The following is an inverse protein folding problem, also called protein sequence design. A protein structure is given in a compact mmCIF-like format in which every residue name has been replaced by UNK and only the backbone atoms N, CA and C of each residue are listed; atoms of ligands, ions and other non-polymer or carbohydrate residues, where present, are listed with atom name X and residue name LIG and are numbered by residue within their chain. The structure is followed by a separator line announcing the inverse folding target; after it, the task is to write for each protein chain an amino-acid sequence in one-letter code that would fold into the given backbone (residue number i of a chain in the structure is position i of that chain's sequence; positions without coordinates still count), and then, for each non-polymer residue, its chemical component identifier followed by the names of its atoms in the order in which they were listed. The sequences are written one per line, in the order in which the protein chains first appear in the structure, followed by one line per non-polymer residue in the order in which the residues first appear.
data_IF_824779962892
#
_entry.id   IF_824779962892
#
_cell.length_a   1.000
_cell.length_b   1.000
_cell.length_c   1.000
_cell.angle_alpha   90.00
_cell.angle_beta   90.00
_cell.angle_gamma   90.00
#
_symmetry.space_group_name_H-M   'P 1'
#
loop_
_entity.id
_entity.type
_entity.pdbx_description
1 polymer ?
#
# COMPACT_ATOMS: atom_id res chain seq x y z
N UNK A 1 -32.60 -73.01 -15.34
CA UNK A 1 -33.05 -71.28 -16.13
C UNK A 1 -32.13 -70.72 -15.75
N UNK A 2 -32.46 -70.91 -14.32
CA UNK A 2 -31.77 -69.29 -13.42
C UNK A 2 -30.19 -68.90 -13.86
N UNK A 3 -29.82 -69.80 -13.99
CA UNK A 3 -28.13 -69.61 -13.92
C UNK A 3 -27.47 -68.97 -15.13
N UNK A 4 -28.14 -69.43 -16.73
CA UNK A 4 -27.47 -68.94 -17.99
C UNK A 4 -28.52 -67.85 -18.13
N UNK A 5 -29.45 -67.44 -17.55
CA UNK A 5 -30.08 -66.19 -17.60
C UNK A 5 -28.75 -65.20 -16.91
N UNK A 6 -28.93 -65.66 -15.53
CA UNK A 6 -27.53 -64.58 -14.65
C UNK A 6 -26.53 -63.98 -15.78
N UNK A 7 -25.66 -65.52 -16.77
CA UNK A 7 -24.63 -65.49 -17.45
C UNK A 7 -24.43 -64.64 -18.66
N UNK A 8 -26.11 -64.27 -19.14
CA UNK A 8 -26.31 -63.65 -20.44
C UNK A 8 -26.41 -62.12 -20.16
N UNK A 9 -26.52 -62.14 -19.27
CA UNK A 9 -26.78 -60.46 -18.82
C UNK A 9 -25.67 -60.08 -18.27
N UNK A 10 -24.80 -60.32 -17.81
CA UNK A 10 -23.36 -60.33 -16.96
C UNK A 10 -22.52 -60.25 -18.48
N UNK A 11 -22.62 -61.04 -19.94
CA UNK A 11 -21.81 -60.74 -20.69
C UNK A 11 -22.77 -59.69 -21.32
N UNK A 12 -23.66 -59.13 -21.58
CA UNK A 12 -24.25 -58.26 -22.57
C UNK A 12 -23.92 -56.92 -21.68
N UNK A 13 -23.69 -56.33 -20.05
CA UNK A 13 -23.35 -55.48 -19.45
C UNK A 13 -21.94 -55.09 -19.98
N UNK A 14 -21.05 -56.22 -19.69
CA UNK A 14 -19.83 -55.98 -19.95
C UNK A 14 -19.48 -55.90 -21.62
N UNK A 15 -19.86 -56.37 -22.85
CA UNK A 15 -19.62 -55.95 -23.99
C UNK A 15 -20.46 -54.44 -24.02
N UNK A 16 -21.58 -54.00 -23.37
CA UNK A 16 -22.07 -52.45 -23.48
C UNK A 16 -20.75 -51.64 -22.62
N UNK A 17 -20.48 -52.39 -21.32
CA UNK A 17 -19.12 -51.33 -20.76
C UNK A 17 -18.13 -51.23 -21.81
N UNK A 18 -17.76 -52.37 -22.55
CA UNK A 18 -16.38 -52.36 -23.62
C UNK A 18 -17.05 -51.21 -24.67
N UNK A 19 -17.88 -51.12 -24.87
CA UNK A 19 -18.21 -50.16 -26.27
C UNK A 19 -18.48 -49.03 -25.92
N UNK A 20 -18.89 -48.80 -24.54
CA UNK A 20 -18.86 -47.44 -24.05
C UNK A 20 -17.72 -46.93 -23.78
N UNK A 21 -16.84 -47.59 -22.73
CA UNK A 21 -15.59 -47.03 -22.50
C UNK A 21 -14.65 -47.46 -23.86
N UNK A 22 -14.94 -48.03 -24.85
CA UNK A 22 -13.81 -47.11 -25.63
C UNK A 22 -14.42 -46.58 -26.78
N UNK A 23 -15.70 -45.88 -26.61
CA UNK A 23 -16.10 -44.61 -27.55
C UNK A 23 -15.88 -43.48 -26.44
N UNK A 24 -15.60 -43.65 -25.39
CA UNK A 24 -15.09 -42.43 -24.11
C UNK A 24 -13.74 -42.47 -24.66
N UNK A 25 -12.43 -43.22 -24.32
CA UNK A 25 -11.45 -43.77 -24.55
C UNK A 25 -11.15 -43.18 -25.52
N UNK A 26 -11.71 -43.24 -26.75
CA UNK A 26 -11.16 -42.58 -28.24
C UNK A 26 -11.27 -41.09 -28.08
N UNK A 27 -12.65 -40.49 -27.45
CA UNK A 27 -12.77 -38.81 -27.43
C UNK A 27 -11.83 -38.50 -26.71
N UNK A 28 -11.12 -39.19 -25.98
CA UNK A 28 -9.89 -38.86 -24.68
C UNK A 28 -8.65 -38.28 -25.33
N UNK A 29 -8.44 -38.77 -26.24
CA UNK A 29 -7.44 -38.83 -26.95
C UNK A 29 -7.08 -37.15 -27.85
N UNK A 30 -8.77 -36.69 -27.89
CA UNK A 30 -8.17 -34.72 -28.08
C UNK A 30 -7.60 -34.18 -27.08
N UNK A 31 -7.96 -34.89 -25.57
CA UNK A 31 -7.59 -33.91 -24.12
C UNK A 31 -6.18 -33.77 -23.87
N UNK A 32 -4.69 -34.62 -24.97
CA UNK A 32 -3.96 -33.89 -24.91
C UNK A 32 -3.66 -32.71 -25.51
N UNK A 33 -4.24 -32.32 -26.63
CA UNK A 33 -3.67 -31.11 -26.94
C UNK A 33 -4.46 -29.90 -26.58
N UNK A 34 -5.09 -30.28 -25.55
CA UNK A 34 -6.08 -28.97 -24.67
C UNK A 34 -5.18 -28.89 -23.39
N UNK A 35 -4.58 -30.25 -23.07
CA UNK A 35 -3.46 -30.28 -21.65
C UNK A 35 -2.70 -29.58 -22.34
N UNK A 36 -1.63 -29.73 -23.63
CA UNK A 36 -0.82 -29.21 -23.94
C UNK A 36 -1.35 -27.28 -23.71
N UNK A 37 -2.17 -26.78 -24.03
CA UNK A 37 -2.47 -25.71 -24.21
C UNK A 37 -2.86 -25.10 -22.74
N UNK A 38 -2.85 -26.16 -21.58
CA UNK A 38 -3.13 -25.23 -20.36
C UNK A 38 -1.81 -25.44 -19.62
N UNK A 39 -0.72 -26.22 -19.92
CA UNK A 39 0.61 -26.05 -20.11
C UNK A 39 1.14 -24.61 -20.47
N UNK A 40 1.32 -24.66 -21.68
CA UNK A 40 1.77 -23.12 -22.18
C UNK A 40 0.96 -22.06 -21.67
N UNK A 41 -0.13 -22.29 -21.63
CA UNK A 41 -0.75 -20.90 -20.50
C UNK A 41 -0.88 -20.64 -18.88
N UNK A 42 0.01 -21.80 -18.58
CA UNK A 42 0.44 -21.74 -17.42
C UNK A 42 1.90 -21.06 -17.13
N UNK A 43 2.80 -21.30 -18.17
CA UNK A 43 4.43 -21.08 -18.68
C UNK A 43 3.98 -19.38 -19.07
N UNK A 44 2.98 -18.91 -20.18
CA UNK A 44 2.74 -18.13 -20.75
C UNK A 44 2.76 -17.36 -19.05
N UNK A 45 1.63 -17.36 -18.31
CA UNK A 45 1.40 -16.38 -17.12
C UNK A 45 2.95 -16.04 -15.86
N UNK A 46 3.56 -17.13 -15.95
CA UNK A 46 4.78 -17.31 -14.84
C UNK A 46 5.81 -16.48 -15.73
N UNK A 47 5.82 -16.56 -17.01
CA UNK A 47 6.70 -15.79 -17.51
C UNK A 47 6.39 -14.30 -17.55
N UNK A 48 5.01 -14.38 -17.87
CA UNK A 48 4.41 -12.11 -17.62
C UNK A 48 4.74 -11.73 -16.00
N UNK A 49 4.79 -12.71 -15.11
CA UNK A 49 4.70 -12.59 -13.79
C UNK A 49 5.84 -12.50 -13.34
N UNK A 50 6.92 -13.67 -13.92
CA UNK A 50 8.41 -12.79 -13.38
C UNK A 50 8.94 -11.53 -14.08
N UNK A 51 8.45 -11.41 -15.99
CA UNK A 51 8.60 -10.26 -16.36
C UNK A 51 8.30 -8.98 -15.50
N UNK A 52 7.39 -9.02 -14.88
CA UNK A 52 6.64 -7.78 -14.39
C UNK A 52 7.36 -7.09 -13.66
N UNK A 53 7.83 -8.77 -12.28
CA UNK A 53 7.89 -8.43 -11.18
C UNK A 53 10.04 -7.73 -11.34
N UNK A 54 10.67 -7.77 -12.59
CA UNK A 54 11.50 -7.79 -13.02
C UNK A 54 11.42 -6.08 -13.32
N UNK A 55 10.26 -5.88 -13.88
CA UNK A 55 10.25 -4.50 -14.64
C UNK A 55 9.69 -3.36 -13.22
N UNK A 56 9.12 -4.06 -12.07
CA UNK A 56 9.07 -2.83 -10.63
C UNK A 56 10.02 -3.09 -9.87
N UNK A 57 10.93 -3.95 -10.36
CA UNK A 57 12.47 -4.17 -9.15
C UNK A 57 13.28 -2.90 -9.94
N UNK A 58 13.35 -2.81 -11.50
CA UNK A 58 14.02 -1.91 -12.29
C UNK A 58 13.57 -0.12 -11.84
N UNK A 59 12.06 0.07 -12.09
CA UNK A 59 11.72 1.13 -11.60
C UNK A 59 12.23 1.57 -10.16
N UNK A 60 11.79 0.88 -9.23
CA UNK A 60 12.17 1.08 -8.08
C UNK A 60 14.02 1.55 -7.94
N UNK A 61 14.94 0.74 -8.46
CA UNK A 61 15.97 1.08 -8.71
C UNK A 61 16.47 2.78 -9.52
N UNK A 62 16.05 2.66 -10.36
CA UNK A 62 16.14 3.97 -10.88
C UNK A 62 15.15 5.09 -10.27
N UNK A 63 13.85 4.92 -9.26
CA UNK A 63 13.03 5.53 -8.43
C UNK A 63 14.15 5.91 -7.28
N UNK A 64 14.90 4.71 -6.63
CA UNK A 64 15.92 4.92 -5.56
C UNK A 64 17.19 5.94 -6.03
N UNK A 65 17.61 6.09 -7.12
CA UNK A 65 18.65 6.70 -7.77
C UNK A 65 17.85 8.45 -8.13
N UNK A 66 17.07 8.70 -8.24
CA UNK A 66 16.54 9.76 -8.64
C UNK A 66 15.99 10.49 -6.88
N UNK A 67 15.48 9.37 -6.30
CA UNK A 67 15.41 10.03 -4.50
C UNK A 67 16.88 10.43 -4.11
N UNK A 68 18.00 9.56 -4.46
CA UNK A 68 19.02 9.65 -3.54
C UNK A 68 19.73 11.30 -4.22
N UNK A 69 19.27 11.74 -5.40
CA UNK A 69 19.79 13.00 -6.35
C UNK A 69 19.37 13.93 -5.67
N UNK A 70 17.73 14.06 -5.49
CA UNK A 70 17.03 15.14 -4.86
C UNK A 70 17.29 15.23 -3.19
N UNK A 71 17.87 14.18 -2.59
CA UNK A 71 18.11 14.64 -1.53
C UNK A 71 19.38 15.09 -1.48
N UNK A 72 20.21 14.28 -2.34
CA UNK A 72 21.47 15.63 -2.26
C UNK A 72 21.47 17.25 -2.49
N UNK A 73 20.48 17.34 -3.79
CA UNK A 73 20.06 18.49 -3.37
C UNK A 73 19.86 19.40 -2.68
N UNK A 74 18.52 18.74 -1.96
CA UNK A 74 18.42 19.07 -0.99
C UNK A 74 19.24 19.46 0.24
N UNK A 75 20.45 18.86 0.30
CA UNK A 75 21.07 18.97 1.49
C UNK A 75 21.92 20.17 1.53
N UNK A 76 22.32 19.87 -0.09
CA UNK A 76 22.98 21.13 -0.77
C UNK A 76 22.22 23.05 -0.50
N UNK A 77 20.77 22.87 -0.64
CA UNK A 77 20.52 23.80 -0.62
C UNK A 77 19.65 24.07 0.58
N UNK A 78 20.09 23.37 1.63
CA UNK A 78 19.79 23.57 3.13
C UNK A 78 21.65 24.18 3.51
N UNK A 79 22.66 23.86 3.06
CA UNK A 79 23.40 23.92 3.29
C UNK A 79 23.96 25.56 2.75
N UNK A 80 23.01 25.78 1.50
CA UNK A 80 23.53 26.99 1.11
C UNK A 80 22.78 28.07 1.99
N UNK A 81 21.82 27.77 2.16
CA UNK A 81 20.78 28.41 3.02
C UNK A 81 21.33 28.82 4.26
N UNK A 82 21.76 27.92 5.43
CA UNK A 82 22.25 28.13 6.28
C UNK A 82 23.74 29.21 6.40
N UNK A 83 24.35 29.00 5.34
CA UNK A 83 25.78 29.92 5.28
C UNK A 83 25.29 31.13 4.53
N UNK A 84 23.97 31.53 3.87
CA UNK A 84 23.42 32.84 3.59
C UNK A 84 22.99 33.21 4.33
N UNK A 85 22.29 32.62 5.44
CA UNK A 85 21.84 33.58 7.11
C UNK A 85 23.15 33.43 7.89
N UNK A 86 24.20 32.58 7.85
CA UNK A 86 24.82 33.12 8.93
C UNK A 86 25.73 34.53 8.25
N UNK A 87 26.16 34.40 6.32
CA UNK A 87 26.93 35.68 5.82
C UNK A 87 25.78 37.14 6.07
N UNK A 88 24.62 36.90 6.15
CA UNK A 88 23.49 38.07 6.28
C UNK A 88 23.05 38.84 7.72
N UNK A 89 23.63 37.72 8.57
CA UNK A 89 23.41 38.10 9.79
C UNK A 89 24.84 38.76 10.60
N UNK A 90 25.92 38.10 9.75
CA UNK A 90 27.11 38.56 9.94
C UNK A 90 27.44 40.13 9.73
N UNK A 91 26.51 41.23 10.23
CA UNK A 91 26.48 42.26 10.32
C UNK A 91 27.12 43.06 11.45
N UNK A 92 28.63 42.84 11.62
CA UNK A 92 29.19 42.84 12.96
C UNK A 92 28.74 44.26 13.87
N UNK A 93 28.04 44.91 13.12
CA UNK A 93 27.00 45.66 13.88
C UNK A 93 26.11 45.41 14.57
N UNK A 94 24.93 44.38 14.68
CA UNK A 94 24.10 44.14 15.02
C UNK A 94 24.15 42.33 16.17
N UNK A 95 25.51 42.36 15.94
CA UNK A 95 26.14 41.03 16.96
C UNK A 95 26.60 41.75 18.05
N UNK A 96 26.80 43.01 18.17
CA UNK A 96 26.90 43.59 19.38
C UNK A 96 26.07 44.29 19.94
N UNK A 97 25.06 44.24 19.41
CA UNK A 97 23.60 45.05 19.92
C UNK A 97 23.00 43.92 20.80
N UNK A 98 22.84 42.35 19.96
CA UNK A 98 22.48 41.50 20.46
C UNK A 98 23.38 40.74 21.76
N UNK A 99 24.57 41.38 21.51
CA UNK A 99 25.13 40.53 22.76
C UNK A 99 25.27 41.86 23.82
N UNK A 100 25.03 42.91 23.63
CA UNK A 100 24.50 43.99 24.79
C UNK A 100 23.03 43.82 25.61
N UNK A 101 22.12 43.23 24.59
CA UNK A 101 20.57 42.96 24.98
C UNK A 101 20.51 41.25 25.45
N UNK A 102 21.20 40.75 25.19
CA UNK A 102 21.35 39.03 25.97
C UNK A 102 21.98 38.90 27.33
N UNK A 103 23.30 40.14 27.58
CA UNK A 103 23.51 40.74 28.85
C UNK A 103 22.86 41.33 29.82
N UNK A 104 22.58 42.26 29.07
CA UNK A 104 20.85 42.66 30.03
C UNK A 104 19.58 41.96 30.09
N UNK A 105 19.55 40.84 29.50
CA UNK A 105 18.07 39.72 29.87
C UNK A 105 18.90 38.57 30.54
N UNK A 106 20.47 38.59 30.41
CA UNK A 106 20.62 37.22 31.13
C UNK A 106 20.41 38.22 32.84
N UNK A 107 20.70 39.31 32.82
CA UNK A 107 20.61 39.94 34.31
C UNK A 107 18.83 39.85 34.94
N UNK A 108 18.25 39.45 33.70
CA UNK A 108 16.37 39.95 34.61
C UNK A 108 16.12 37.94 33.98
N UNK A 109 16.36 37.11 35.17
CA UNK A 109 15.66 36.41 35.79
C UNK A 109 15.36 35.19 34.60
N UNK A 110 16.22 34.44 34.62
CA UNK A 110 16.17 32.80 33.86
C UNK A 110 14.94 32.35 34.42
N UNK A 111 13.65 32.49 33.24
CA UNK A 111 12.85 31.07 33.64
C UNK A 111 13.20 30.25 32.02
N UNK A 112 13.90 29.40 32.80
CA UNK A 112 14.06 28.34 31.05
C UNK A 112 12.74 27.85 30.57
N UNK A 113 12.41 28.27 29.59
CA UNK A 113 11.70 27.64 28.34
C UNK A 113 12.46 27.11 27.76
N UNK A 114 12.34 25.34 27.62
CA UNK A 114 13.40 24.51 26.46
C UNK A 114 12.31 24.82 25.51
N UNK A 115 13.38 25.02 24.34
CA UNK A 115 12.38 25.12 23.10
C UNK A 115 11.79 23.61 22.87
N UNK A 116 10.28 23.55 23.33
CA UNK A 116 9.63 22.47 22.21
C UNK A 116 9.75 22.28 21.35
N UNK A 117 9.81 21.27 20.50
CA UNK A 117 9.14 20.69 19.22
C UNK A 117 7.96 21.37 19.12
N UNK A 118 7.66 21.72 17.43
CA UNK A 118 6.71 22.25 17.37
C UNK A 118 5.72 21.06 17.46
N UNK A 119 4.37 21.47 18.09
CA UNK A 119 3.25 20.62 18.89
C UNK A 119 2.51 19.84 17.65
N UNK A 120 3.13 20.17 16.69
CA UNK A 120 1.90 19.74 15.55
C UNK A 120 2.03 18.25 14.64
N UNK A 121 2.81 17.66 15.53
CA UNK A 121 2.92 16.22 15.50
C UNK A 121 2.13 15.25 16.97
N UNK A 122 1.02 15.56 17.45
CA UNK A 122 0.57 15.10 18.46
C UNK A 122 -0.01 14.21 18.22
N UNK A 123 0.03 12.42 18.50
CA UNK A 123 -0.53 11.37 18.48
C UNK A 123 -1.86 11.42 19.22
N UNK A 124 -3.44 11.44 18.45
CA UNK A 124 -4.35 11.50 19.30
C UNK A 124 -4.79 10.65 20.63
N UNK A 125 -5.35 11.74 21.79
CA UNK A 125 -4.69 11.02 23.00
C UNK A 125 -6.19 9.60 23.25
N UNK A 126 -6.95 9.51 22.44
CA UNK A 126 -7.93 8.88 21.99
C UNK A 126 -8.12 8.54 20.47
N UNK A 127 -8.23 7.28 20.34
CA UNK A 127 -8.37 6.50 18.76
C UNK A 127 -9.92 7.21 18.49
N UNK A 128 -11.04 7.64 19.03
CA UNK A 128 -12.24 7.96 18.96
C UNK A 128 -12.40 9.65 18.62
N UNK A 129 -11.24 10.18 19.43
CA UNK A 129 -11.06 11.76 19.09
C UNK A 129 -10.93 11.91 17.69
N UNK A 130 -11.41 13.38 17.21
CA UNK A 130 -11.72 13.95 15.90
C UNK A 130 -10.58 14.68 16.01
N UNK A 131 -9.51 14.31 14.53
CA UNK A 131 -8.43 14.83 14.27
C UNK A 131 -8.49 16.44 13.80
N UNK A 132 -7.59 16.89 14.03
CA UNK A 132 -7.57 18.60 13.26
C UNK A 132 -7.61 18.47 12.27
N UNK A 133 -7.16 17.53 11.34
CA UNK A 133 -7.57 16.97 10.12
C UNK A 133 -9.10 16.05 9.61
N UNK A 134 -9.87 16.40 10.55
CA UNK A 134 -11.31 15.38 10.39
C UNK A 134 -11.88 16.74 8.99
N UNK A 135 -13.15 15.61 8.58
CA UNK A 135 -13.33 17.01 7.54
C UNK A 135 -14.42 17.55 7.94
N UNK A 136 -15.02 17.02 9.02
CA UNK A 136 -16.51 17.83 9.92
C UNK A 136 -15.57 18.68 11.17
N UNK A 137 -14.29 18.93 11.20
CA UNK A 137 -13.52 19.35 12.04
C UNK A 137 -13.65 20.91 11.77
N UNK A 138 -14.74 21.40 13.00
CA UNK A 138 -15.61 23.12 12.89
C UNK A 138 -16.35 22.98 12.24
N UNK A 139 -17.41 22.14 11.82
CA UNK A 139 -18.64 21.82 11.74
C UNK A 139 -19.83 21.48 12.65
N UNK A 140 -20.02 22.52 13.22
CA UNK A 140 -21.30 22.31 14.02
C UNK A 140 -22.32 21.53 13.32
N UNK A 141 -22.74 19.93 13.64
CA UNK A 141 -23.98 19.41 12.67
C UNK A 141 -24.78 19.65 13.84
N UNK A 142 -25.55 20.50 13.68
CA UNK A 142 -27.23 20.88 14.08
C UNK A 142 -27.51 19.73 13.91
N UNK A 143 -28.43 19.01 14.94
CA UNK A 143 -29.00 17.58 14.63
C UNK A 143 -29.83 17.26 13.56
N UNK A 144 -29.05 16.59 12.78
CA UNK A 144 -30.36 15.87 11.55
C UNK A 144 -31.52 15.14 12.68
N UNK A 145 -32.93 16.15 12.27
CA UNK A 145 -33.87 15.56 12.75
C UNK A 145 -34.21 14.01 12.08
N UNK A 146 -33.81 13.16 13.05
CA UNK A 146 -34.12 11.86 11.65
C UNK A 146 -36.16 11.42 11.81
N UNK A 147 -36.60 12.37 10.96
CA UNK A 147 -37.80 12.17 10.76
C UNK A 147 -38.45 10.89 10.89
N UNK A 148 -38.91 10.77 12.27
CA UNK A 148 -39.90 9.38 12.47
C UNK A 148 -40.74 8.73 11.84
N UNK A 149 -39.83 7.73 10.50
CA UNK A 149 -40.88 6.52 9.73
C UNK A 149 -41.81 6.07 10.64
N UNK A 150 -43.23 6.01 11.33
CA UNK A 150 -43.81 5.37 11.94
C UNK A 150 -43.65 3.52 11.37
N UNK A 151 -44.45 2.81 12.04
CA UNK A 151 -44.24 1.33 11.63
C UNK A 151 -45.36 0.58 11.23
N UNK A 152 -45.54 0.07 10.16
CA UNK A 152 -45.74 -0.72 8.86
C UNK A 152 -47.04 -1.20 9.86
N UNK A 153 -48.26 -1.08 9.40
CA UNK A 153 -49.14 -1.83 9.61
C UNK A 153 -49.87 -2.36 8.21
#
# INVERSE_FOLDING_TARGET
MSTIMIVAIAIGILIAGLVAGYFIGRSGSAGGLQQRRLEQQIDELRSEYTRYQAQVNEHFVESAHMLRRFNDAYRDINRHMARGASRLCHDEDWTNEFALESNAQARLGRSADDPEPPRDYAPKADPEEKGTLAEDYGLDNEPEDTEQTPPRQ
#
